data_IF_139441591743
#
_entry.id   IF_139441591743
#
_cell.length_a   1.000
_cell.length_b   1.000
_cell.length_c   1.000
_cell.angle_alpha   90.00
_cell.angle_beta   90.00
_cell.angle_gamma   90.00
#
_symmetry.space_group_name_H-M   'P 1'
#
loop_
_entity.id
_entity.type
_entity.pdbx_description
1 polymer ?
#
# COMPACT_ATOMS: atom_id res chain seq x y z
N UNK A 1 -6.08 6.64 -4.08
CA UNK A 1 -4.98 5.77 -3.87
C UNK A 1 -4.79 6.27 -1.91
N UNK A 2 -4.61 6.06 -0.80
CA UNK A 2 -4.51 6.55 0.76
C UNK A 2 -3.09 6.04 1.36
N UNK A 3 -3.21 6.56 2.63
CA UNK A 3 -2.06 5.84 3.48
C UNK A 3 -2.95 5.66 5.06
N UNK A 4 -2.81 4.73 6.03
CA UNK A 4 -3.28 4.74 6.58
C UNK A 4 -3.49 6.03 8.29
N UNK A 5 -4.04 5.65 9.33
CA UNK A 5 -3.47 6.33 10.46
C UNK A 5 -2.70 6.49 10.93
N UNK A 6 -1.76 7.26 11.19
CA UNK A 6 -0.40 7.34 12.00
C UNK A 6 -0.56 6.94 13.49
N UNK A 7 -1.64 7.33 14.20
CA UNK A 7 -1.72 7.05 15.40
C UNK A 7 -2.57 5.97 16.05
N UNK A 8 -2.43 4.80 14.77
CA UNK A 8 -3.38 3.76 15.22
C UNK A 8 -2.78 2.40 14.08
N UNK A 9 -2.52 2.87 13.00
CA UNK A 9 -2.13 2.01 11.68
C UNK A 9 -1.13 2.28 10.95
N UNK A 10 -0.25 2.17 11.78
CA UNK A 10 1.60 2.41 11.67
C UNK A 10 1.55 1.02 10.33
N UNK A 11 1.93 -0.11 10.99
CA UNK A 11 2.22 -1.25 10.10
C UNK A 11 0.48 -2.04 9.63
N UNK A 12 0.12 -2.28 8.58
CA UNK A 12 -0.97 -3.13 8.14
C UNK A 12 -0.81 -4.09 7.46
N UNK A 13 -1.69 -5.42 8.22
CA UNK A 13 -1.46 -6.99 7.04
C UNK A 13 -3.34 -7.01 6.57
N UNK A 14 -3.08 -7.55 5.63
CA UNK A 14 -4.44 -8.50 4.63
C UNK A 14 -4.24 -9.43 5.10
N UNK A 15 -5.20 -10.35 5.22
CA UNK A 15 -5.09 -11.37 5.21
C UNK A 15 -6.53 -11.67 4.32
N UNK A 16 -6.26 -13.03 3.28
CA UNK A 16 -7.01 -12.83 2.25
C UNK A 16 -7.75 -14.28 2.24
N UNK A 17 -9.05 -14.33 2.36
CA UNK A 17 -9.66 -15.45 3.09
C UNK A 17 -9.94 -16.21 2.41
N UNK A 18 -10.88 -15.45 1.31
CA UNK A 18 -11.67 -16.27 -0.36
C UNK A 18 -11.76 -15.32 -1.32
N UNK A 19 -11.66 -15.25 -2.31
CA UNK A 19 -12.73 -14.81 -3.53
C UNK A 19 -13.60 -15.95 -4.30
N UNK A 20 -14.44 -15.64 -5.27
CA UNK A 20 -15.11 -16.08 -6.05
C UNK A 20 -15.15 -15.60 -7.34
N UNK A 21 -15.05 -16.69 -8.61
CA UNK A 21 -15.13 -16.24 -9.58
C UNK A 21 -13.93 -15.36 -10.03
N UNK A 22 -13.12 -15.28 -9.39
CA UNK A 22 -11.72 -14.67 -10.28
C UNK A 22 -10.83 -15.59 -10.61
N UNK A 23 -10.23 -15.27 -11.75
CA UNK A 23 -8.46 -16.50 -11.97
C UNK A 23 -7.61 -16.03 -10.99
N UNK A 24 -7.10 -17.19 -10.07
CA UNK A 24 -6.23 -16.89 -9.49
C UNK A 24 -4.78 -17.15 -10.14
N UNK A 25 -4.77 -17.50 -10.99
CA UNK A 25 -3.60 -17.71 -12.49
C UNK A 25 -3.65 -16.87 -13.28
N UNK A 26 -4.26 -16.18 -13.90
CA UNK A 26 -4.70 -15.00 -14.95
C UNK A 26 -4.46 -13.84 -14.38
N UNK A 27 -2.87 -13.24 -14.80
CA UNK A 27 -2.14 -11.97 -15.09
C UNK A 27 -3.52 -11.04 -14.74
N UNK A 28 -4.43 -10.99 -15.93
CA UNK A 28 -5.19 -9.87 -16.36
C UNK A 28 -6.88 -10.33 -15.78
N UNK A 29 -7.10 -10.96 -14.55
CA UNK A 29 -7.53 -10.74 -13.40
C UNK A 29 -6.96 -10.98 -12.02
N UNK A 30 -5.93 -10.79 -12.12
CA UNK A 30 -5.27 -10.11 -10.91
C UNK A 30 -5.81 -8.81 -10.26
N UNK A 31 -5.80 -8.60 -9.32
CA UNK A 31 -6.39 -8.02 -8.19
C UNK A 31 -5.30 -7.79 -6.85
N UNK A 32 -3.96 -7.07 -7.81
CA UNK A 32 -3.18 -6.76 -6.22
C UNK A 32 -3.49 -5.63 -5.72
N UNK A 33 -2.20 -5.70 -4.47
CA UNK A 33 -2.22 -4.09 -3.71
C UNK A 33 -1.00 -3.55 -4.01
N UNK A 34 -1.59 -1.97 -4.80
CA UNK A 34 -0.62 -1.29 -5.39
C UNK A 34 -0.29 -0.56 -4.14
N UNK A 35 1.34 -0.48 -4.08
CA UNK A 35 2.29 0.42 -3.22
C UNK A 35 2.78 1.15 -3.64
N UNK A 36 2.92 2.82 -3.02
CA UNK A 36 4.40 3.11 -3.79
C UNK A 36 5.28 3.44 -2.27
N UNK A 37 6.96 2.82 -2.55
CA UNK A 37 7.97 3.33 -1.41
C UNK A 37 7.84 4.27 -1.13
N UNK A 38 9.07 4.58 -0.33
CA UNK A 38 9.32 5.85 0.11
C UNK A 38 10.66 6.32 -0.90
N UNK A 39 10.87 5.94 -2.20
CA UNK A 39 11.08 6.53 -3.43
C UNK A 39 10.02 6.40 -4.69
N UNK A 40 9.08 6.68 -3.98
CA UNK A 40 7.52 7.02 -5.15
C UNK A 40 7.89 5.91 -6.11
N UNK A 41 8.94 4.74 -6.02
CA UNK A 41 8.15 3.75 -6.66
C UNK A 41 7.18 2.54 -6.69
N UNK A 42 6.29 2.49 -7.69
CA UNK A 42 4.93 1.57 -7.83
C UNK A 42 5.80 -0.35 -7.31
N UNK A 43 4.70 -0.52 -6.97
CA UNK A 43 4.70 -2.15 -6.34
C UNK A 43 3.46 -2.75 -6.39
N UNK A 44 3.01 -3.83 -7.36
CA UNK A 44 1.75 -4.27 -7.65
C UNK A 44 2.06 -5.80 -6.84
N UNK A 45 1.69 -5.69 -5.75
CA UNK A 45 1.60 -7.21 -4.82
C UNK A 45 0.56 -8.21 -5.29
N UNK A 46 0.57 -8.80 -5.87
CA UNK A 46 -0.52 -10.36 -5.57
C UNK A 46 -0.56 -11.32 -4.52
N UNK A 47 -1.59 -11.37 -3.90
CA UNK A 47 -1.98 -12.66 -2.98
C UNK A 47 -3.00 -13.19 -3.40
N UNK A 48 -3.50 -14.47 -2.95
CA UNK A 48 -4.16 -15.08 -2.90
C UNK A 48 -5.51 -15.81 -1.33
N UNK A 49 -5.88 -16.73 -1.63
CA UNK A 49 -6.54 -17.00 -0.64
C UNK A 49 -5.58 -18.00 0.76
N UNK A 50 -5.61 -17.79 1.86
CA UNK A 50 -4.56 -18.28 2.86
C UNK A 50 -3.21 -17.15 2.62
N UNK A 51 -3.01 -16.49 2.01
CA UNK A 51 -2.11 -15.64 2.08
C UNK A 51 -2.31 -14.46 2.69
N UNK A 52 -1.19 -13.30 3.23
CA UNK A 52 -0.68 -12.54 4.13
C UNK A 52 -0.26 -11.47 3.54
N UNK A 53 -0.67 -10.43 3.23
CA UNK A 53 0.45 -8.69 3.15
C UNK A 53 0.87 -7.80 4.47
N UNK A 54 1.77 -7.99 5.00
CA UNK A 54 2.17 -7.04 5.10
C UNK A 54 2.91 -5.90 4.84
N UNK A 55 2.70 -5.01 5.27
CA UNK A 55 3.23 -3.29 5.02
C UNK A 55 3.21 -2.70 5.60
N UNK A 56 3.81 -1.27 5.85
CA UNK A 56 4.07 0.08 6.20
C UNK A 56 3.05 0.70 5.91
N UNK A 57 1.62 0.81 6.19
CA UNK A 57 0.63 1.08 6.08
C UNK A 57 0.38 3.30 6.28
N UNK A 58 0.93 4.00 7.56
CA UNK A 58 0.72 5.23 7.50
C UNK A 58 1.94 6.48 6.78
N UNK A 59 2.58 5.53 5.76
CA UNK A 59 3.68 6.59 4.76
C UNK A 59 3.92 6.27 3.59
N UNK A 60 3.30 4.81 3.10
CA UNK A 60 3.83 4.62 1.84
C UNK A 60 2.13 4.34 1.36
N UNK A 61 1.34 5.45 0.16
CA UNK A 61 0.73 5.09 -0.46
C UNK A 61 0.16 3.91 -0.94
N UNK A 62 -1.30 3.53 -0.62
CA UNK A 62 -1.47 2.06 -1.17
C UNK A 62 -2.93 1.92 -1.54
N UNK A 63 -3.47 0.65 -1.75
CA UNK A 63 -5.04 0.67 -2.60
C UNK A 63 -4.87 -0.55 -3.70
N UNK A 64 -6.05 -0.82 -4.04
CA UNK A 64 -6.95 -1.29 -5.12
C UNK A 64 -7.42 -0.62 -5.67
N UNK A 65 -7.35 0.21 -6.56
CA UNK A 65 -7.96 1.32 -7.12
C UNK A 65 -8.42 0.78 -8.57
N UNK A 66 -7.96 -0.20 -8.97
CA UNK A 66 -9.17 -1.33 -10.38
C UNK A 66 -10.05 -1.71 -9.87
N UNK A 67 -11.11 -1.77 -10.16
CA UNK A 67 -12.75 -2.98 -9.94
C UNK A 67 -11.87 -4.19 -9.83
N UNK A 68 -12.58 -4.77 -8.72
CA UNK A 68 -12.31 -6.38 -8.71
C UNK A 68 -12.94 -7.24 -9.67
N UNK A 69 -12.86 -7.53 -10.10
CA UNK A 69 -13.27 -8.75 -11.62
C UNK A 69 -14.20 -10.06 -11.18
N UNK A 70 -14.39 -10.27 -9.75
CA UNK A 70 -14.38 -11.31 -9.16
C UNK A 70 -15.87 -11.14 -8.82
N UNK A 71 -16.76 -12.39 -7.97
CA UNK A 71 -18.20 -12.23 -7.70
C UNK A 71 -18.50 -11.70 -6.22
N UNK A 72 -16.86 -11.96 -5.31
CA UNK A 72 -17.39 -11.80 -3.72
C UNK A 72 -15.82 -12.14 -3.41
N UNK A 73 -15.14 -10.95 -2.32
CA UNK A 73 -13.91 -11.35 -1.88
C UNK A 73 -14.32 -11.23 -0.15
N UNK A 74 -13.18 -11.87 0.36
CA UNK A 74 -13.44 -11.71 1.84
C UNK A 74 -12.02 -11.68 2.86
N UNK A 75 -11.54 -10.15 3.14
CA UNK A 75 -10.59 -10.17 3.79
C UNK A 75 -10.39 -9.45 4.92
N UNK A 76 -9.33 -9.88 6.02
CA UNK A 76 -9.04 -9.93 7.25
C UNK A 76 -7.99 -8.50 7.44
N UNK A 77 -8.58 -7.39 7.66
CA UNK A 77 -7.36 -5.98 8.22
C UNK A 77 -7.07 -6.23 9.19
N UNK A 78 -6.18 -6.20 9.48
CA UNK A 78 -5.51 -5.87 11.04
C UNK A 78 -4.38 -4.28 11.20
N UNK A 79 -4.77 -3.64 11.84
CA UNK A 79 -3.77 -2.45 11.66
C UNK A 79 -3.48 -2.45 13.73
N UNK A 80 -2.37 -2.18 13.25
CA UNK A 80 -1.45 -1.94 14.85
C UNK A 80 -0.66 -0.67 14.17
N UNK A 81 -0.20 0.01 15.91
CA UNK A 81 0.37 0.56 16.34
C UNK A 81 1.89 0.06 17.04
N UNK A 82 3.23 -0.07 16.92
CA UNK A 82 3.92 -0.54 17.82
C UNK A 82 4.34 0.41 18.75
N UNK A 83 4.46 -0.43 19.97
CA UNK A 83 4.48 -0.13 21.15
C UNK A 83 5.91 1.12 21.31
N UNK A 84 6.19 2.66 21.91
CA UNK A 84 7.06 2.66 21.59
C UNK A 84 7.12 4.17 20.15
N UNK A 85 6.30 3.67 19.55
CA UNK A 85 6.37 4.44 17.73
C UNK A 85 6.21 6.04 17.99
N UNK A 86 7.27 6.47 17.47
CA UNK A 86 7.36 7.96 17.54
C UNK A 86 6.07 8.66 17.36
N UNK A 87 5.75 9.86 17.92
CA UNK A 87 4.69 10.47 17.62
C UNK A 87 4.97 11.58 16.59
N UNK A 88 4.02 11.55 15.59
CA UNK A 88 5.13 12.35 14.45
C UNK A 88 3.86 13.77 14.70
N UNK A 89 5.03 14.23 15.20
CA UNK A 89 4.50 16.22 15.65
C UNK A 89 4.75 16.96 14.29
N UNK A 90 4.05 17.51 13.56
CA UNK A 90 4.40 18.56 12.28
C UNK A 90 4.74 18.24 11.22
N UNK A 91 4.48 16.38 10.49
CA UNK A 91 5.05 15.85 9.18
C UNK A 91 3.95 16.33 8.56
N UNK A 92 3.69 17.66 7.59
CA UNK A 92 2.92 17.62 6.70
C UNK A 92 3.36 16.91 5.54
N UNK A 93 2.30 16.09 5.40
CA UNK A 93 2.33 15.63 4.26
C UNK A 93 2.19 16.09 2.81
N UNK A 94 3.27 15.93 2.33
CA UNK A 94 3.30 16.56 0.91
C UNK A 94 2.45 16.46 0.06
N UNK A 95 1.76 17.30 -1.07
CA UNK A 95 0.35 17.10 -1.41
C UNK A 95 1.10 16.41 -3.03
N UNK A 96 0.32 15.70 -3.62
CA UNK A 96 0.08 14.68 -4.69
C UNK A 96 1.25 15.48 -5.73
N UNK A 97 0.70 16.77 -5.77
CA UNK A 97 1.47 17.90 -6.49
C UNK A 97 3.07 18.28 -6.36
N UNK A 98 3.53 17.56 -5.23
CA UNK A 98 4.48 18.55 -4.67
C UNK A 98 5.19 16.69 -5.05
N UNK A 99 4.95 15.61 -5.01
CA UNK A 99 5.22 14.75 -4.82
C UNK A 99 6.00 14.65 -6.74
N UNK A 100 4.78 14.54 -7.64
CA UNK A 100 4.91 15.14 -9.07
C UNK A 100 5.85 16.10 -9.52
N UNK A 101 5.74 16.84 -8.48
CA UNK A 101 6.86 18.49 -9.04
C UNK A 101 8.67 17.98 -8.40
N UNK A 102 8.94 16.55 -7.69
CA UNK A 102 9.94 16.30 -7.26
C UNK A 102 10.67 14.95 -8.14
N UNK A 103 9.51 14.78 -9.12
CA UNK A 103 10.46 13.69 -10.22
C UNK A 103 10.88 14.37 -11.66
N UNK A 104 10.81 15.79 -11.78
CA UNK A 104 11.01 16.91 -12.71
C UNK A 104 12.20 17.84 -11.90
N UNK A 105 12.97 17.73 -10.99
CA UNK A 105 13.75 18.25 -10.20
C UNK A 105 15.18 17.76 -10.08
N UNK A 106 16.34 17.81 -11.15
CA UNK A 106 17.70 17.45 -10.77
C UNK A 106 17.98 16.05 -9.96
N UNK A 107 18.56 15.10 -10.37
CA UNK A 107 19.08 14.02 -10.20
C UNK A 107 20.45 14.66 -10.18
N UNK A 108 21.03 15.12 -8.81
CA UNK A 108 22.11 15.58 -8.45
C UNK A 108 22.69 15.08 -7.02
N UNK A 109 23.86 13.62 -7.45
CA UNK A 109 24.58 13.24 -6.97
C UNK A 109 24.53 12.60 -5.53
N UNK A 110 24.19 11.34 -5.29
CA UNK A 110 24.70 10.44 -4.45
C UNK A 110 25.98 9.79 -4.86
N UNK A 111 27.11 10.25 -4.47
CA UNK A 111 28.32 9.69 -4.40
C UNK A 111 28.60 8.66 -2.92
N UNK A 112 28.94 7.48 -2.85
CA UNK A 112 29.14 6.91 -1.60
C UNK A 112 30.54 7.35 -0.64
#
# INVERSE_FOLDING_TARGET
>A
MHVDRQETHVISAILEVQHLLMKDQDPKTSWPLRIFDHSSSEHLIPNKPGQMILYESSTCPHGRPDPFLGREMANVFVHFKPRGWPKVDGLRMRSSEECASALNGDRASCTT
#
